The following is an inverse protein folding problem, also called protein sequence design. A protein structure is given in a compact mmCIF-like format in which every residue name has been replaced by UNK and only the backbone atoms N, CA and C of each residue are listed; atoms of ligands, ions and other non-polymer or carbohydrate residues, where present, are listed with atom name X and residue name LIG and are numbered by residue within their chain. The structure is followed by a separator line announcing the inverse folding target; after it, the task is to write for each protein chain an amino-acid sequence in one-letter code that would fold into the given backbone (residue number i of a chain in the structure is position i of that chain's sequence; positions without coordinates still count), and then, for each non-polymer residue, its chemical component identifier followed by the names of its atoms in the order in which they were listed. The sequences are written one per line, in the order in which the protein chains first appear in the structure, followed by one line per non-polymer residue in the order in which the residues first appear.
data_IF_485354375674
#
_entry.id   IF_485354375674
#
_cell.length_a   1.000
_cell.length_b   1.000
_cell.length_c   1.000
_cell.angle_alpha   90.00
_cell.angle_beta   90.00
_cell.angle_gamma   90.00
#
_symmetry.space_group_name_H-M   'P 1'
#
loop_
_entity.id
_entity.type
_entity.pdbx_description
1 polymer ?
#
# COMPACT_ATOMS: atom_id res chain seq x y z
N UNK A 1 -21.50 -10.15 27.47
CA UNK A 1 -20.94 -9.34 26.38
C UNK A 1 -19.85 -8.68 26.64
N UNK A 2 -19.23 -9.08 25.00
CA UNK A 2 -17.84 -8.90 25.16
C UNK A 2 -17.57 -7.50 24.69
N UNK A 3 -17.36 -6.31 25.41
CA UNK A 3 -16.90 -5.15 25.03
C UNK A 3 -16.01 -5.18 24.03
N UNK A 4 -16.34 -3.95 23.17
CA UNK A 4 -15.60 -4.05 21.66
C UNK A 4 -14.02 -3.29 22.13
N UNK A 5 -13.39 -4.32 21.09
CA UNK A 5 -12.15 -2.87 21.46
C UNK A 5 -12.01 -1.92 20.64
N UNK A 6 -11.08 -1.07 21.95
CA UNK A 6 -10.98 0.45 21.47
C UNK A 6 -11.02 0.82 20.12
N UNK A 7 -11.44 2.15 19.56
CA UNK A 7 -11.00 1.74 17.92
C UNK A 7 -9.60 2.38 17.74
N UNK A 8 -8.92 1.82 16.84
CA UNK A 8 -7.35 1.79 16.53
C UNK A 8 -7.51 3.84 15.73
N UNK A 9 -6.96 4.66 16.42
CA UNK A 9 -6.62 5.79 15.94
C UNK A 9 -6.06 5.86 14.76
N UNK A 10 -5.37 4.87 14.15
CA UNK A 10 -4.76 4.85 12.55
C UNK A 10 -5.48 4.19 11.83
N UNK A 11 -5.89 3.23 12.51
CA UNK A 11 -7.39 2.97 11.24
C UNK A 11 -8.09 3.83 10.86
N UNK A 12 -8.98 4.68 12.15
CA UNK A 12 -10.22 5.77 11.99
C UNK A 12 -9.35 6.72 10.75
N UNK A 13 -8.30 7.43 11.19
CA UNK A 13 -7.47 8.29 10.16
C UNK A 13 -7.78 7.37 8.38
N UNK A 14 -7.24 6.88 8.58
CA UNK A 14 -7.08 6.17 7.11
C UNK A 14 -8.38 6.18 6.56
N UNK A 15 -9.65 5.40 7.07
CA UNK A 15 -10.74 5.64 6.89
C UNK A 15 -11.06 6.68 6.31
N UNK A 16 -10.84 7.94 7.15
CA UNK A 16 -11.12 9.44 6.76
C UNK A 16 -10.35 9.80 5.25
N UNK A 17 -8.88 9.31 5.49
CA UNK A 17 -7.91 9.90 4.65
C UNK A 17 -8.91 9.30 3.04
N UNK A 18 -9.02 7.84 3.34
CA UNK A 18 -9.42 7.11 2.10
C UNK A 18 -11.15 8.00 1.56
N UNK A 19 -12.30 8.43 2.44
CA UNK A 19 -13.40 8.72 2.14
C UNK A 19 -13.18 10.45 1.56
N UNK A 20 -12.02 10.99 1.83
CA UNK A 20 -11.78 12.60 1.64
C UNK A 20 -11.37 12.18 0.44
N UNK A 21 -10.31 11.70 0.17
CA UNK A 21 -10.18 11.41 -1.39
C UNK A 21 -10.43 10.78 -2.16
N UNK A 22 -12.10 9.98 -2.14
CA UNK A 22 -12.45 10.09 -2.87
C UNK A 22 -12.39 8.48 -3.54
N UNK A 23 -11.38 7.19 -2.48
CA UNK A 23 -11.23 6.21 -3.19
C UNK A 23 -11.64 5.33 -2.39
N UNK A 24 -12.70 5.66 -0.83
CA UNK A 24 -13.61 4.87 -0.08
C UNK A 24 -14.90 5.63 -0.53
N UNK A 25 -15.74 4.86 -1.05
CA UNK A 25 -17.47 5.73 -1.02
C UNK A 25 -18.25 4.49 -0.98
N UNK A 26 -19.20 5.14 -0.16
CA UNK A 26 -20.48 4.42 0.27
C UNK A 26 -21.88 4.66 -0.40
N UNK A 27 -22.55 3.48 -0.30
CA UNK A 27 -23.56 3.50 -1.86
C UNK A 27 -23.93 2.27 -1.70
N UNK A 28 -24.71 2.15 -2.85
CA UNK A 28 -24.85 1.08 -3.48
C UNK A 28 -24.20 0.72 -4.67
N UNK A 29 -23.34 -0.22 -4.62
CA UNK A 29 -22.48 -0.83 -6.13
C UNK A 29 -22.31 -2.15 -5.91
N UNK A 30 -22.20 -2.33 -7.25
CA UNK A 30 -22.40 -3.92 -8.03
C UNK A 30 -20.94 -3.75 -8.24
N UNK A 31 -20.46 -5.23 -7.41
CA UNK A 31 -19.18 -5.79 -7.66
C UNK A 31 -18.94 -6.22 -9.08
N UNK A 32 -17.71 -6.36 -9.71
CA UNK A 32 -17.49 -6.90 -11.27
C UNK A 32 -17.94 -8.49 -11.16
N UNK A 33 -18.34 -9.10 -9.62
CA UNK A 33 -18.90 -10.73 -9.59
C UNK A 33 -20.50 -10.32 -9.62
N UNK A 34 -20.89 -9.27 -9.74
CA UNK A 34 -22.64 -8.98 -9.82
C UNK A 34 -22.65 -8.89 -8.05
N UNK A 35 -22.27 -9.13 -6.96
CA UNK A 35 -22.48 -8.73 -5.82
C UNK A 35 -22.41 -7.09 -5.76
N UNK A 36 -23.85 -6.83 -4.89
CA UNK A 36 -24.30 -5.67 -4.36
C UNK A 36 -23.11 -5.80 -3.06
N UNK A 37 -22.34 -4.06 -2.85
CA UNK A 37 -21.97 -3.96 -2.23
C UNK A 37 -22.04 -2.69 -1.33
N UNK A 38 -22.39 -2.28 0.07
CA UNK A 38 -22.46 -1.00 0.70
C UNK A 38 -21.22 0.18 0.78
N UNK A 39 -20.10 -0.46 -0.03
CA UNK A 39 -18.93 0.55 -0.09
C UNK A 39 -18.66 0.24 -1.59
N UNK A 40 -17.63 0.44 -1.96
CA UNK A 40 -16.65 0.75 -3.38
C UNK A 40 -15.24 1.41 -2.67
N UNK A 41 -14.77 0.68 -3.32
CA UNK A 41 -12.99 1.20 -2.66
C UNK A 41 -12.27 0.69 -4.00
N UNK A 42 -11.62 1.94 -4.36
CA UNK A 42 -10.56 1.89 -5.35
C UNK A 42 -9.62 2.60 -5.59
N UNK A 43 -8.35 1.81 -5.38
CA UNK A 43 -7.01 1.66 -5.26
C UNK A 43 -6.39 3.02 -5.77
N UNK A 44 -6.75 2.90 -7.22
CA UNK A 44 -6.36 3.43 -8.45
C UNK A 44 -6.46 4.97 -8.44
N UNK A 45 -6.98 5.37 -7.11
CA UNK A 45 -7.41 7.10 -6.78
C UNK A 45 -6.86 7.65 -6.27
N UNK A 46 -5.64 6.58 -5.52
CA UNK A 46 -4.18 7.15 -5.02
C UNK A 46 -3.21 7.71 -6.16
N UNK A 47 -3.76 8.72 -6.76
CA UNK A 47 -3.26 8.60 -8.51
C UNK A 47 -2.50 10.17 -7.81
N UNK A 48 -1.92 11.01 -7.03
CA UNK A 48 -1.07 12.15 -7.00
C UNK A 48 0.04 11.57 -5.64
N UNK A 49 1.01 12.63 -5.67
CA UNK A 49 1.53 12.06 -4.72
C UNK A 49 1.22 12.87 -3.34
N UNK A 50 0.43 13.66 -2.93
CA UNK A 50 0.33 13.83 -1.76
C UNK A 50 -1.09 12.30 -1.13
N UNK A 51 -1.78 11.62 -2.18
CA UNK A 51 -2.46 11.25 -1.56
C UNK A 51 -1.42 9.78 -1.38
N UNK A 52 -0.50 9.38 -2.76
CA UNK A 52 0.10 8.28 -2.79
C UNK A 52 1.06 8.47 -1.45
N UNK A 53 1.81 9.57 -1.22
CA UNK A 53 2.67 9.65 -0.40
C UNK A 53 1.71 9.69 0.98
N UNK A 54 0.77 9.83 1.51
CA UNK A 54 0.29 9.46 2.51
C UNK A 54 -0.21 8.23 3.05
N UNK A 55 -0.94 7.61 2.04
CA UNK A 55 -0.66 5.94 2.09
C UNK A 55 -0.11 5.05 2.64
N UNK A 56 1.50 5.70 1.95
CA UNK A 56 3.09 4.68 2.08
C UNK A 56 2.89 5.31 3.81
N UNK A 57 2.60 7.03 4.59
CA UNK A 57 2.68 7.23 5.90
C UNK A 57 1.66 6.11 6.54
N UNK A 58 0.91 6.15 6.35
CA UNK A 58 -0.46 4.95 7.04
C UNK A 58 0.42 3.31 7.32
N UNK A 59 0.91 2.71 5.73
CA UNK A 59 1.67 1.83 5.50
C UNK A 59 2.80 1.48 6.63
N UNK A 60 3.73 2.61 6.42
CA UNK A 60 4.92 2.67 7.41
C UNK A 60 5.07 2.82 8.59
N UNK A 61 3.95 3.32 9.49
CA UNK A 61 3.16 3.50 10.75
C UNK A 61 2.55 2.35 11.05
N UNK A 62 1.65 1.66 10.62
CA UNK A 62 1.17 -0.19 10.74
C UNK A 62 2.30 -0.90 10.96
N UNK A 63 3.59 -0.92 9.97
CA UNK A 63 4.85 -1.65 10.05
C UNK A 63 5.08 -1.81 11.18
N UNK A 64 5.51 -0.48 11.40
CA UNK A 64 6.48 -0.49 12.77
C UNK A 64 5.60 -0.42 13.71
N UNK A 65 4.51 -0.26 14.08
CA UNK A 65 3.66 -0.12 15.18
C UNK A 65 3.54 -2.06 15.67
N UNK A 66 3.14 -2.95 14.11
CA UNK A 66 2.91 -4.18 14.41
C UNK A 66 4.45 -4.75 14.99
N UNK A 67 4.99 -4.71 14.67
CA UNK A 67 6.63 -5.70 15.28
C UNK A 67 6.60 -6.52 14.69
N UNK A 68 6.40 -6.66 13.65
CA UNK A 68 6.39 -7.47 12.50
C UNK A 68 7.79 -7.45 12.11
N UNK A 69 9.33 -8.66 11.76
CA UNK A 69 10.68 -7.97 11.53
C UNK A 69 10.34 -8.53 9.79
N UNK A 70 10.93 -7.36 9.55
CA UNK A 70 11.40 -7.32 8.07
C UNK A 70 12.69 -6.66 7.83
N UNK A 71 13.41 -6.92 6.61
CA UNK A 71 14.57 -6.35 5.82
C UNK A 71 14.40 -5.70 4.93
N UNK A 72 13.38 -6.13 4.13
CA UNK A 72 13.09 -5.56 2.48
C UNK A 72 11.90 -5.51 2.80
N UNK A 73 11.35 -4.49 1.59
CA UNK A 73 10.14 -4.69 0.69
C UNK A 73 9.95 -4.78 -0.59
N UNK A 74 9.04 -5.85 -1.03
CA UNK A 74 8.89 -6.18 -2.49
C UNK A 74 7.54 -5.65 -2.61
N UNK A 75 6.99 -5.21 -4.19
CA UNK A 75 6.40 -4.38 -4.87
C UNK A 75 5.72 -5.02 -6.02
N UNK A 76 4.69 -6.39 -5.71
CA UNK A 76 4.92 -7.15 -6.88
C UNK A 76 4.07 -6.31 -8.41
N UNK A 77 4.43 -6.49 -9.03
CA UNK A 77 3.84 -5.22 -10.55
C UNK A 77 2.47 -5.21 -10.87
N UNK A 78 2.12 -4.69 -11.10
CA UNK A 78 2.63 -3.24 -11.46
C UNK A 78 2.25 -2.49 -10.20
N UNK A 79 0.76 -2.41 -10.06
CA UNK A 79 0.00 -1.34 -8.70
C UNK A 79 1.60 -1.51 -6.77
N UNK A 80 1.50 -2.86 -7.04
CA UNK A 80 2.94 -2.80 -5.91
C UNK A 80 3.71 -2.12 -5.82
N UNK A 81 4.42 -1.18 -7.15
CA UNK A 81 5.89 -1.12 -7.55
C UNK A 81 5.99 0.25 -6.31
N UNK A 82 4.79 1.20 -6.80
CA UNK A 82 4.48 2.72 -6.18
C UNK A 82 4.01 2.55 -4.99
N UNK A 83 3.38 1.30 -4.51
CA UNK A 83 3.09 1.43 -2.70
C UNK A 83 4.25 0.91 -2.49
N UNK A 84 5.09 0.18 -2.87
CA UNK A 84 6.74 -0.15 -2.08
C UNK A 84 7.68 0.88 -2.07
N UNK A 85 7.44 1.75 -3.21
CA UNK A 85 8.16 2.87 -3.13
C UNK A 85 7.71 3.70 -1.62
N UNK A 86 6.75 4.41 -2.49
CA UNK A 86 5.94 5.09 -1.45
C UNK A 86 6.25 5.16 0.38
N UNK A 87 6.13 3.28 0.46
CA UNK A 87 6.30 2.74 1.92
C UNK A 87 7.99 3.39 2.59
N UNK A 88 8.44 2.29 1.94
CA UNK A 88 10.38 2.89 1.46
C UNK A 88 10.87 4.48 1.82
N UNK A 89 9.70 4.92 1.31
CA UNK A 89 10.29 6.68 1.55
C UNK A 89 9.78 6.96 2.89
N UNK A 90 8.68 6.42 3.13
CA UNK A 90 8.23 7.40 4.36
C UNK A 90 8.29 6.47 5.83
N UNK A 91 8.90 5.13 5.48
CA UNK A 91 10.21 4.58 6.54
C UNK A 91 11.40 5.53 6.34
N UNK A 92 12.31 5.65 5.77
CA UNK A 92 13.00 6.45 5.89
C UNK A 92 13.03 7.90 6.10
N UNK A 93 11.75 8.53 6.34
CA UNK A 93 11.50 9.64 7.13
C UNK A 93 11.38 9.26 8.65
N UNK A 94 10.78 7.86 8.98
CA UNK A 94 11.16 7.88 10.26
C UNK A 94 11.98 7.07 11.08
N UNK A 95 13.02 6.86 10.06
CA UNK A 95 14.55 6.47 10.63
C UNK A 95 14.62 5.62 9.79
N UNK A 96 14.25 4.53 9.26
CA UNK A 96 14.58 3.35 9.04
C UNK A 96 14.55 3.21 7.37
N UNK A 97 15.90 3.07 7.09
CA UNK A 97 16.13 2.92 5.66
C UNK A 97 15.98 1.64 5.34
N UNK A 98 14.83 0.60 4.47
CA UNK A 98 15.12 -0.62 3.84
C UNK A 98 14.53 -0.41 2.55
N UNK A 99 15.85 -1.55 1.56
CA UNK A 99 15.66 -1.64 0.17
C UNK A 99 14.08 -1.63 -0.05
N UNK A 100 14.06 -2.25 -1.24
CA UNK A 100 12.96 -2.54 -1.93
C UNK A 100 13.39 -2.66 -3.49
N UNK A 101 12.44 -3.60 -3.39
CA UNK A 101 12.57 -4.57 -5.09
C UNK A 101 11.43 -4.73 -5.39
N UNK A 102 10.91 -4.89 -6.70
CA UNK A 102 10.05 -5.37 -7.36
C UNK A 102 10.47 -6.25 -8.66
N UNK A 103 9.36 -6.85 -9.10
CA UNK A 103 9.37 -7.62 -10.43
C UNK A 103 8.73 -6.56 -11.65
N UNK A 104 8.92 -7.29 -12.80
CA UNK A 104 8.42 -7.24 -14.33
C UNK A 104 7.48 -8.61 -14.07
N UNK A 105 6.27 -8.34 -14.93
CA UNK A 105 5.14 -9.39 -15.60
C UNK A 105 6.27 -9.73 -16.52
N UNK A 106 7.24 -9.09 -17.35
CA UNK A 106 7.66 -9.82 -18.57
C UNK A 106 9.43 -9.37 -18.81
N UNK A 107 9.94 -10.30 -19.25
CA UNK A 107 11.54 -10.52 -18.90
C UNK A 107 11.81 -9.75 -20.21
N UNK A 108 13.35 -8.79 -20.08
CA UNK A 108 13.48 -8.31 -20.69
C UNK A 108 14.46 -9.05 -21.78
N UNK A 109 14.00 -8.62 -23.20
CA UNK A 109 14.84 -8.89 -24.40
C UNK A 109 16.50 -8.99 -24.25
N UNK A 110 16.94 -7.68 -23.94
CA UNK A 110 18.14 -7.68 -23.94
C UNK A 110 19.10 -7.02 -22.27
N UNK A 111 19.97 -7.30 -22.52
CA UNK A 111 20.87 -6.73 -21.55
C UNK A 111 20.29 -7.72 -20.23
N UNK A 112 20.92 -7.08 -18.78
CA UNK A 112 20.45 -8.23 -17.87
C UNK A 112 19.18 -8.02 -17.54
N UNK A 113 18.56 -8.96 -18.89
CA UNK A 113 17.02 -9.51 -18.42
C UNK A 113 16.96 -10.15 -16.90
N UNK A 114 15.63 -9.75 -16.37
CA UNK A 114 15.78 -10.71 -15.67
C UNK A 114 13.90 -10.19 -15.10
N UNK A 115 13.19 -10.95 -14.23
CA UNK A 115 12.02 -10.39 -13.39
C UNK A 115 12.10 -9.36 -12.43
N UNK A 116 13.47 -9.61 -11.95
CA UNK A 116 13.40 -8.66 -10.61
C UNK A 116 14.10 -7.70 -10.63
N UNK A 117 13.53 -6.31 -9.58
CA UNK A 117 14.43 -5.28 -10.01
C UNK A 117 14.46 -4.78 -8.70
N UNK A 118 15.92 -3.50 -8.53
CA UNK A 118 16.08 -3.15 -6.98
C UNK A 118 16.97 -3.58 -6.45
N UNK A 119 17.13 -3.75 -5.45
CA UNK A 119 17.62 -4.51 -4.39
C UNK A 119 17.83 -6.08 -4.64
N UNK A 120 18.87 -6.38 -4.51
CA UNK A 120 19.07 -8.10 -4.60
C UNK A 120 18.19 -8.62 -3.25
N UNK A 121 17.86 -9.63 -3.68
CA UNK A 121 16.60 -10.72 -2.23
C UNK A 121 18.27 -11.47 -1.91
N UNK A 122 18.04 -11.95 -1.17
CA UNK A 122 18.88 -12.78 -0.35
C UNK A 122 18.09 -13.74 0.84
#
# INVERSE_FOLDING_TARGET
MNPKPPADPVAQEFVRFAVESGVLRFGEFRTKAGRQSPYFFNAGLFDDGAKLGRLGEFYARRLLASGVPFDMLFGPAYKGITLAASIAIALAREGRHVPFAFNRKEAKDHGEGGLLVGAPLR
#
